data_IF_472823111081
#
_entry.id   IF_472823111081
#
_cell.length_a   1.000
_cell.length_b   1.000
_cell.length_c   1.000
_cell.angle_alpha   90.00
_cell.angle_beta   90.00
_cell.angle_gamma   90.00
#
_symmetry.space_group_name_H-M   'P 1'
#
loop_
_entity.id
_entity.type
_entity.pdbx_description
1 polymer ?
#
# COMPACT_ATOMS: atom_id res chain seq x y z
N UNK A 1 16.11 -9.46 9.42
CA UNK A 1 14.53 -9.72 8.86
C UNK A 1 14.80 -10.46 7.73
N UNK A 2 13.73 -11.55 7.15
CA UNK A 2 14.01 -11.92 6.35
C UNK A 2 13.11 -11.90 4.91
N UNK A 3 13.44 -12.07 3.70
CA UNK A 3 12.53 -11.33 2.85
C UNK A 3 11.37 -11.62 2.72
N UNK A 4 10.96 -12.62 3.55
CA UNK A 4 9.63 -12.51 3.28
C UNK A 4 8.66 -12.24 4.42
N UNK A 5 9.44 -12.02 5.65
CA UNK A 5 8.88 -11.17 6.40
C UNK A 5 8.70 -9.53 5.87
N UNK A 6 9.73 -9.43 5.91
CA UNK A 6 9.63 -7.92 4.61
C UNK A 6 8.73 -7.76 4.30
N UNK A 7 8.36 -8.49 2.82
CA UNK A 7 7.51 -8.93 1.85
C UNK A 7 6.20 -8.75 2.65
N UNK A 8 5.56 -9.37 3.90
CA UNK A 8 4.50 -9.61 4.68
C UNK A 8 4.26 -8.38 5.06
N UNK A 9 5.48 -7.16 5.77
CA UNK A 9 5.02 -6.30 6.44
C UNK A 9 4.35 -5.05 5.19
N UNK A 10 5.59 -4.99 4.68
CA UNK A 10 5.20 -4.24 2.99
C UNK A 10 4.45 -4.12 2.10
N UNK A 11 3.57 -5.60 1.99
CA UNK A 11 2.04 -5.77 1.68
C UNK A 11 1.30 -5.82 2.76
N UNK A 12 1.53 -5.45 3.71
CA UNK A 12 0.80 -5.16 5.44
C UNK A 12 0.18 -3.88 5.38
N UNK A 13 1.24 -2.83 5.11
CA UNK A 13 1.33 -1.67 5.02
C UNK A 13 0.68 -0.87 3.69
N UNK A 14 1.19 -1.37 2.31
CA UNK A 14 0.01 -1.46 1.60
C UNK A 14 -1.50 -1.11 1.34
N UNK A 15 -1.87 -2.28 2.27
CA UNK A 15 -3.34 -2.77 2.11
C UNK A 15 -3.76 -2.09 3.45
N UNK A 16 -3.56 -1.96 4.60
CA UNK A 16 -3.74 -0.99 5.47
C UNK A 16 -3.96 0.51 5.47
N UNK A 17 -2.86 1.04 4.03
CA UNK A 17 -3.17 2.49 3.94
C UNK A 17 -3.99 2.99 2.73
N UNK A 18 -3.97 1.63 1.82
CA UNK A 18 -4.55 1.46 0.39
C UNK A 18 -5.97 1.34 0.34
N UNK A 19 -6.54 0.46 1.52
CA UNK A 19 -8.26 0.22 1.80
C UNK A 19 -8.22 0.87 2.68
N UNK A 20 -7.81 1.86 3.46
CA UNK A 20 -8.00 2.61 4.33
C UNK A 20 -8.23 3.62 3.38
N UNK A 21 -7.85 4.30 2.88
CA UNK A 21 -8.17 5.77 2.04
C UNK A 21 -9.34 5.77 1.19
N UNK A 22 -9.37 4.13 0.65
CA UNK A 22 -10.76 4.18 0.17
C UNK A 22 -12.13 3.52 1.15
N UNK A 23 -11.45 3.25 2.23
CA UNK A 23 -12.75 3.33 3.29
C UNK A 23 -12.65 4.56 4.16
N UNK A 24 -12.01 5.56 4.19
CA UNK A 24 -12.08 6.77 4.13
C UNK A 24 -12.99 7.74 3.59
N UNK A 25 -12.77 7.46 2.10
CA UNK A 25 -13.82 8.17 1.39
C UNK A 25 -15.36 7.61 0.62
N UNK A 26 -15.53 6.48 0.65
CA UNK A 26 -16.63 5.20 0.49
C UNK A 26 -17.58 4.56 1.66
N UNK A 27 -16.90 4.83 2.58
CA UNK A 27 -18.04 4.48 4.47
C UNK A 27 -18.38 5.90 4.46
N UNK A 28 -20.17 5.46 5.06
CA UNK A 28 -20.76 6.25 5.69
C UNK A 28 -20.15 7.26 7.12
N UNK A 29 -20.33 8.14 6.90
CA UNK A 29 -19.73 8.67 8.53
C UNK A 29 -18.05 9.15 8.78
N UNK A 30 -17.49 8.70 7.39
CA UNK A 30 -16.12 8.82 7.27
C UNK A 30 -15.87 10.63 7.21
N UNK A 31 -14.58 10.92 7.79
CA UNK A 31 -14.59 12.23 7.65
C UNK A 31 -13.69 12.77 6.14
N UNK A 32 -13.84 11.78 5.33
CA UNK A 32 -12.98 12.01 3.94
C UNK A 32 -14.36 11.41 2.58
N UNK A 33 -15.93 11.57 3.57
CA UNK A 33 -17.08 10.61 2.80
C UNK A 33 -17.07 11.89 1.52
N UNK A 34 -17.02 11.18 -0.07
CA UNK A 34 -17.31 11.75 -0.97
C UNK A 34 -16.04 12.46 -1.41
N UNK A 35 -14.67 12.38 -0.99
CA UNK A 35 -13.55 13.46 -1.30
C UNK A 35 -13.09 13.15 -2.79
N UNK A 36 -13.71 11.84 -3.36
CA UNK A 36 -13.27 11.71 -4.90
C UNK A 36 -12.46 11.09 -4.87
N UNK A 37 -12.04 10.82 -6.53
CA UNK A 37 -11.10 9.60 -6.85
C UNK A 37 -9.44 10.17 -6.49
N UNK A 38 -8.99 11.57 -6.81
CA UNK A 38 -8.48 12.21 -6.54
C UNK A 38 -7.74 11.32 -5.35
N UNK A 39 -8.14 11.70 -4.01
CA UNK A 39 -7.75 11.70 -2.81
C UNK A 39 -7.37 10.13 -2.52
N UNK A 40 -8.05 8.76 -3.17
CA UNK A 40 -8.38 7.78 -3.41
C UNK A 40 -6.88 7.23 -3.86
N UNK A 41 -6.41 7.91 -5.60
CA UNK A 41 -5.54 7.85 -6.34
C UNK A 41 -4.32 8.05 -5.73
N UNK A 42 -4.06 9.12 -5.42
CA UNK A 42 -3.24 9.77 -3.81
C UNK A 42 -2.68 8.95 -3.28
N UNK A 43 -3.76 8.50 -2.13
CA UNK A 43 -3.50 7.78 -0.69
C UNK A 43 -2.96 6.62 -1.26
N UNK A 44 -3.23 5.89 -2.45
CA UNK A 44 -2.81 4.65 -2.80
C UNK A 44 -1.07 5.30 -2.85
N UNK A 45 -0.78 6.02 -4.00
CA UNK A 45 1.00 6.26 -4.38
C UNK A 45 1.36 6.19 -3.18
N UNK A 46 1.02 6.95 -1.98
CA UNK A 46 1.71 7.27 -0.84
C UNK A 46 1.97 6.03 -0.17
N UNK A 47 0.51 5.13 -0.15
CA UNK A 47 0.92 3.78 0.22
C UNK A 47 2.15 2.99 -0.11
N UNK A 48 2.20 2.63 -1.33
CA UNK A 48 3.18 2.17 -2.07
C UNK A 48 4.15 2.56 -1.55
N UNK A 49 4.76 4.41 -1.95
CA UNK A 49 5.66 4.93 -1.45
C UNK A 49 6.16 4.43 -0.26
N UNK A 50 5.26 4.57 1.10
CA UNK A 50 5.81 4.43 2.05
C UNK A 50 6.43 2.68 2.59
N UNK A 51 5.65 1.89 1.85
CA UNK A 51 5.66 0.52 1.76
C UNK A 51 6.96 -0.08 1.58
N UNK A 52 7.16 0.74 0.49
CA UNK A 52 8.67 0.43 -0.73
C UNK A 52 9.88 1.13 0.31
N UNK A 53 9.90 2.53 0.90
CA UNK A 53 10.71 2.88 2.11
C UNK A 53 10.79 1.87 3.28
N UNK A 54 9.82 1.43 4.01
CA UNK A 54 9.60 0.43 4.72
C UNK A 54 10.88 -0.92 4.79
N UNK A 55 10.28 -1.47 3.46
CA UNK A 55 11.50 -2.72 3.27
C UNK A 55 11.84 -3.04 2.37
N UNK A 56 12.05 -2.03 1.03
CA UNK A 56 13.16 -2.60 0.29
C UNK A 56 14.63 -2.35 0.51
N UNK A 57 15.05 -1.83 1.78
CA UNK A 57 16.30 -2.38 1.81
C UNK A 57 16.29 -4.07 2.07
N UNK A 58 15.82 -4.44 2.22
CA UNK A 58 15.77 -5.81 3.16
C UNK A 58 15.25 -7.21 1.65
N UNK A 59 14.21 -6.66 0.87
CA UNK A 59 13.40 -7.68 0.48
C UNK A 59 13.79 -7.12 -1.50
N UNK A 60 14.03 -5.50 -1.63
CA UNK A 60 14.02 -5.02 -3.17
C UNK A 60 12.16 -4.69 -3.17
N UNK A 61 11.28 -5.03 -1.54
CA UNK A 61 10.34 -4.39 -2.16
C UNK A 61 8.85 -4.89 -3.17
N UNK A 62 9.27 -5.93 -3.68
CA UNK A 62 8.06 -6.27 -4.40
C UNK A 62 6.95 -5.97 -4.01
N UNK A 63 6.20 -6.44 -3.44
CA UNK A 63 5.34 -6.00 -2.05
C UNK A 63 3.97 -6.51 -3.23
N UNK A 64 4.27 -7.07 -4.41
CA UNK A 64 3.25 -7.60 -5.56
C UNK A 64 4.31 -8.83 -6.03
N UNK A 65 2.95 -9.86 -6.12
CA UNK A 65 3.15 -10.51 -6.98
C UNK A 65 3.31 -10.58 -8.48
N UNK A 66 3.10 -9.77 -9.10
CA UNK A 66 3.13 -9.29 -10.89
C UNK A 66 4.50 -8.80 -10.69
N UNK A 67 4.73 -7.78 -9.89
CA UNK A 67 6.18 -7.66 -9.95
C UNK A 67 7.65 -8.37 -9.57
N UNK A 68 7.10 -9.46 -8.49
CA UNK A 68 8.13 -10.61 -8.05
C UNK A 68 7.91 -11.44 -9.56
N UNK A 69 6.76 -11.60 -10.48
CA UNK A 69 7.34 -12.77 -11.38
C UNK A 69 7.81 -12.13 -12.57
N UNK A 70 7.41 -10.76 -12.57
CA UNK A 70 8.24 -9.88 -13.97
C UNK A 70 9.82 -9.36 -13.68
N UNK A 71 10.15 -10.17 -12.32
CA UNK A 71 11.84 -9.72 -12.15
C UNK A 71 12.51 -11.30 -11.94
N UNK A 72 11.41 -12.39 -12.15
CA UNK A 72 11.91 -13.48 -11.92
C UNK A 72 13.09 -13.99 -13.46
#
# INVERSE_FOLDING_TARGET
>A
MSAFVAELIGTMILVVLGDGVVANVLLARSKGEGSGWMVIATGWGLAVSVAVYAVGSVSGAHINPAVTVGLA
#
